data_IF_016237726759
#
_entry.id   IF_016237726759
#
_cell.length_a   1.000
_cell.length_b   1.000
_cell.length_c   1.000
_cell.angle_alpha   90.00
_cell.angle_beta   90.00
_cell.angle_gamma   90.00
#
_symmetry.space_group_name_H-M   'P 1'
#
loop_
_entity.id
_entity.type
_entity.pdbx_description
1 polymer ?
#
# COMPACT_ATOMS: atom_id res chain seq x y z
N UNK A 1 52.84 43.61 82.65
CA UNK A 1 54.28 44.98 82.27
C UNK A 1 54.37 44.52 80.59
N UNK A 2 54.17 46.07 79.80
CA UNK A 2 53.51 45.65 78.56
C UNK A 2 54.67 45.35 77.14
N UNK A 3 53.86 45.07 76.57
CA UNK A 3 54.79 45.45 74.90
C UNK A 3 53.49 45.08 73.90
N UNK A 4 52.95 46.79 73.86
CA UNK A 4 52.29 47.35 72.49
C UNK A 4 53.13 47.35 71.74
N UNK A 5 52.95 46.61 70.51
CA UNK A 5 53.19 47.11 68.45
C UNK A 5 52.16 47.48 67.90
N UNK A 6 52.78 48.84 67.21
CA UNK A 6 52.08 50.33 66.87
C UNK A 6 51.16 49.42 65.91
N UNK A 7 49.95 50.23 65.15
CA UNK A 7 49.51 49.92 63.74
C UNK A 7 50.27 50.30 62.85
N UNK A 8 49.74 49.51 61.77
CA UNK A 8 50.10 49.99 60.43
C UNK A 8 51.34 49.18 59.35
N UNK A 9 50.83 47.75 59.12
CA UNK A 9 51.60 47.12 57.97
C UNK A 9 50.30 46.03 57.69
N UNK A 10 49.86 46.96 56.58
CA UNK A 10 48.88 45.95 55.55
C UNK A 10 50.53 44.88 54.61
N UNK A 11 50.00 43.91 55.09
CA UNK A 11 50.49 42.80 53.47
C UNK A 11 50.78 42.84 52.62
N UNK A 12 51.54 43.22 51.77
CA UNK A 12 51.59 43.70 50.26
C UNK A 12 50.38 42.36 49.34
N UNK A 13 49.48 42.96 49.26
CA UNK A 13 48.26 42.29 47.94
C UNK A 13 49.40 41.41 46.94
N UNK A 14 49.92 39.73 46.51
CA UNK A 14 50.49 39.08 45.73
C UNK A 14 49.57 39.09 45.42
N UNK A 15 49.64 39.14 43.81
CA UNK A 15 48.58 39.36 42.90
C UNK A 15 48.69 37.53 42.60
N UNK A 16 47.65 36.55 42.63
CA UNK A 16 47.13 35.27 41.89
C UNK A 16 47.98 35.25 40.89
N UNK A 17 48.72 33.79 40.95
CA UNK A 17 49.68 33.75 39.67
C UNK A 17 48.55 33.32 38.03
N UNK A 18 48.96 33.41 37.17
CA UNK A 18 48.39 33.50 35.77
C UNK A 18 47.99 32.09 35.76
N UNK A 19 46.46 31.85 35.08
CA UNK A 19 45.76 30.79 35.15
C UNK A 19 46.61 30.44 34.04
N UNK A 20 46.58 29.13 34.04
CA UNK A 20 47.63 28.03 32.62
C UNK A 20 46.70 28.37 31.58
N UNK A 21 46.85 29.03 30.74
CA UNK A 21 46.75 29.09 29.31
C UNK A 21 46.39 27.38 28.48
N UNK A 22 45.11 27.38 28.71
CA UNK A 22 44.56 26.64 27.58
C UNK A 22 45.21 25.96 26.07
N UNK A 23 45.83 24.66 25.49
CA UNK A 23 46.24 24.67 24.44
C UNK A 23 44.85 24.98 23.74
N UNK A 24 45.76 25.42 22.44
CA UNK A 24 44.87 25.89 21.48
C UNK A 24 44.03 24.59 20.40
N UNK A 25 42.61 24.95 20.37
CA UNK A 25 41.65 23.75 19.52
C UNK A 25 42.91 23.28 18.38
N UNK A 26 43.46 22.21 18.26
CA UNK A 26 43.05 21.94 16.99
C UNK A 26 42.46 21.32 16.19
N UNK A 27 41.70 22.71 15.13
CA UNK A 27 40.24 22.62 15.03
C UNK A 27 40.74 21.09 13.33
N UNK A 28 40.46 19.83 13.45
CA UNK A 28 40.18 19.03 12.45
C UNK A 28 40.03 19.93 11.20
N UNK A 29 40.37 19.64 10.25
CA UNK A 29 40.46 19.93 8.75
C UNK A 29 38.81 19.88 8.40
N UNK A 30 37.87 20.50 7.76
CA UNK A 30 36.86 20.94 7.33
C UNK A 30 36.51 18.87 6.32
N UNK A 31 35.33 18.51 6.71
CA UNK A 31 35.24 16.66 5.97
C UNK A 31 34.84 17.25 4.49
N UNK A 32 35.26 16.36 3.46
CA UNK A 32 34.95 16.72 1.95
C UNK A 32 33.75 16.87 2.02
N UNK A 33 32.77 17.25 1.03
CA UNK A 33 31.40 17.60 1.37
C UNK A 33 31.46 15.92 0.16
N UNK A 34 30.47 15.33 1.08
CA UNK A 34 29.47 14.29 0.55
C UNK A 34 28.56 14.42 -0.50
N UNK A 35 28.95 13.77 -1.42
CA UNK A 35 27.84 13.79 -2.70
C UNK A 35 26.58 13.41 -2.41
N UNK A 36 25.56 14.02 -2.47
CA UNK A 36 24.41 14.44 -2.41
C UNK A 36 23.56 12.44 -2.19
N UNK A 37 23.12 12.00 -1.21
CA UNK A 37 23.30 10.69 -0.80
C UNK A 37 21.92 10.44 -1.82
N UNK A 38 21.76 8.95 -2.05
CA UNK A 38 20.42 8.75 -3.13
C UNK A 38 19.43 8.98 -2.25
N UNK A 39 18.36 10.23 -3.17
CA UNK A 39 17.37 10.35 -2.70
C UNK A 39 16.62 8.87 -2.13
N UNK A 40 16.38 8.33 -1.03
CA UNK A 40 15.63 7.55 -0.87
C UNK A 40 14.17 7.48 -0.75
N UNK A 41 14.14 6.71 -2.27
CA UNK A 41 12.63 6.68 -3.01
C UNK A 41 11.84 6.10 -2.06
N UNK A 42 10.86 6.25 -0.80
CA UNK A 42 9.35 5.48 -1.10
C UNK A 42 8.55 5.23 -1.48
N UNK A 43 9.35 3.99 -1.97
CA UNK A 43 8.98 3.05 -3.30
C UNK A 43 7.70 2.77 -2.43
N UNK A 44 6.23 3.03 -3.03
CA UNK A 44 5.05 2.60 -2.94
C UNK A 44 4.67 1.14 -3.15
N UNK A 45 5.65 0.20 -1.99
CA UNK A 45 4.72 -0.91 -1.77
C UNK A 45 3.35 -1.96 -2.54
N UNK A 46 2.51 -1.01 -2.57
CA UNK A 46 1.59 -1.60 -3.21
C UNK A 46 1.34 -1.25 -4.92
N UNK A 47 1.65 -2.25 -5.53
CA UNK A 47 1.96 -1.95 -6.89
C UNK A 47 0.92 -2.51 -7.34
N UNK A 48 0.50 -3.75 -7.45
CA UNK A 48 -0.05 -4.58 -8.26
C UNK A 48 -2.00 -4.43 -8.20
N UNK A 49 -2.60 -4.64 -8.83
CA UNK A 49 -4.14 -5.06 -9.38
C UNK A 49 -3.88 -6.15 -8.62
N UNK A 50 -4.92 -6.33 -7.31
CA UNK A 50 -5.14 -7.64 -7.52
C UNK A 50 -6.35 -8.48 -7.74
N UNK A 51 -6.20 -9.55 -8.34
CA UNK A 51 -7.50 -10.25 -8.74
C UNK A 51 -8.40 -11.09 -7.95
N UNK A 52 -9.41 -10.26 -7.56
CA UNK A 52 -10.40 -11.45 -6.64
C UNK A 52 -11.76 -11.74 -7.50
N UNK A 53 -12.03 -12.74 -7.58
CA UNK A 53 -12.60 -13.94 -7.89
C UNK A 53 -13.45 -15.15 -7.05
N UNK A 54 -14.75 -15.59 -7.27
CA UNK A 54 -14.60 -17.12 -7.15
C UNK A 54 -14.40 -18.56 -8.34
N UNK A 55 -13.46 -18.84 -7.56
CA UNK A 55 -12.84 -19.79 -8.67
C UNK A 55 -13.16 -21.06 -8.26
N UNK A 56 -14.58 -20.96 -8.67
CA UNK A 56 -15.43 -22.66 -8.25
C UNK A 56 -15.83 -22.78 -9.40
N UNK A 57 -16.11 -22.12 -10.44
CA UNK A 57 -16.50 -22.75 -11.91
C UNK A 57 -15.56 -22.54 -12.97
N UNK A 58 -15.09 -23.39 -14.07
CA UNK A 58 -14.38 -23.33 -14.81
C UNK A 58 -14.06 -22.27 -15.66
N UNK A 59 -15.63 -22.07 -16.46
CA UNK A 59 -16.01 -20.66 -17.36
C UNK A 59 -15.28 -19.59 -16.71
N UNK A 60 -15.70 -19.23 -15.41
CA UNK A 60 -15.15 -18.01 -14.22
C UNK A 60 -13.81 -18.22 -14.76
N UNK A 61 -13.10 -19.32 -14.05
CA UNK A 61 -11.53 -18.93 -13.93
C UNK A 61 -10.65 -19.03 -15.19
N UNK A 62 -11.63 -19.54 -16.51
CA UNK A 62 -10.99 -19.39 -17.28
C UNK A 62 -10.80 -18.21 -18.38
N UNK A 63 -12.08 -17.29 -17.92
CA UNK A 63 -12.68 -15.75 -18.10
C UNK A 63 -11.51 -15.22 -17.59
N UNK A 64 -11.82 -15.01 -16.53
CA UNK A 64 -10.38 -14.44 -15.38
C UNK A 64 -9.21 -14.47 -15.87
N UNK A 65 -8.65 -15.56 -15.95
CA UNK A 65 -7.19 -15.81 -16.38
C UNK A 65 -6.94 -15.27 -17.88
N UNK A 66 -7.81 -15.43 -18.48
CA UNK A 66 -7.35 -14.30 -20.20
C UNK A 66 -7.98 -12.92 -19.67
N UNK A 67 -8.62 -12.39 -19.47
CA UNK A 67 -8.39 -11.14 -18.85
C UNK A 67 -7.01 -10.27 -18.28
N UNK A 68 -6.77 -11.75 -17.16
CA UNK A 68 -5.27 -11.29 -16.42
C UNK A 68 -4.08 -11.44 -17.55
N UNK A 69 -4.19 -12.40 -18.16
CA UNK A 69 -3.18 -12.65 -19.48
C UNK A 69 -3.06 -11.09 -20.58
N UNK A 70 -3.88 -10.73 -20.79
CA UNK A 70 -4.26 -9.65 -21.83
C UNK A 70 -3.85 -7.79 -20.70
N UNK A 71 -3.99 -7.90 -19.35
CA UNK A 71 -3.90 -7.17 -18.54
C UNK A 71 -2.15 -7.08 -18.78
N UNK A 72 -1.42 -8.31 -18.40
CA UNK A 72 0.00 -8.38 -18.58
C UNK A 72 0.57 -8.26 -19.70
N UNK A 73 0.18 -8.51 -20.91
CA UNK A 73 0.81 -8.59 -22.09
C UNK A 73 0.59 -6.55 -22.21
N UNK A 74 -0.23 -5.78 -21.40
CA UNK A 74 -0.44 -4.26 -21.48
C UNK A 74 0.39 -3.93 -20.39
N UNK A 75 1.33 -4.62 -19.74
CA UNK A 75 2.24 -4.03 -18.92
C UNK A 75 1.71 -3.82 -17.53
N UNK A 76 0.43 -4.14 -17.05
CA UNK A 76 -0.59 -4.33 -15.84
C UNK A 76 0.27 -5.11 -14.46
N UNK A 77 0.66 -4.38 -13.77
CA UNK A 77 0.97 -5.68 -12.88
C UNK A 77 -0.05 -5.93 -11.74
N UNK A 78 -0.07 -7.28 -12.17
CA UNK A 78 -1.57 -8.01 -11.60
C UNK A 78 -0.70 -9.26 -10.36
N UNK A 79 -1.82 -9.14 -9.35
CA UNK A 79 -1.44 -10.39 -8.42
C UNK A 79 -2.50 -11.06 -8.53
N UNK A 80 -2.63 -12.13 -8.80
CA UNK A 80 -3.45 -13.46 -8.82
C UNK A 80 -3.08 -15.02 -7.91
N UNK A 81 -4.12 -14.59 -6.95
CA UNK A 81 -3.86 -16.38 -6.31
C UNK A 81 -3.95 -17.42 -7.42
N UNK A 82 -3.04 -18.26 -7.30
CA UNK A 82 -2.88 -19.67 -7.91
C UNK A 82 -2.65 -20.56 -7.22
N UNK A 83 -3.32 -21.96 -7.30
CA UNK A 83 -3.07 -23.06 -6.65
C UNK A 83 -2.70 -24.07 -7.70
N UNK A 84 -1.36 -25.31 -7.33
CA UNK A 84 -1.33 -25.86 -8.37
C UNK A 84 -1.48 -27.37 -7.42
N UNK A 85 -1.90 -27.62 -6.36
CA UNK A 85 -2.15 -28.72 -5.48
C UNK A 85 -2.73 -29.04 -4.49
N UNK A 86 -3.59 -29.90 -3.48
CA UNK A 86 -3.78 -29.92 -2.47
C UNK A 86 -3.09 -29.58 -1.30
N UNK A 87 -2.77 -28.48 -0.76
CA UNK A 87 -1.48 -28.34 0.53
C UNK A 87 -1.13 -26.81 -0.04
N UNK A 88 -1.66 -26.41 -1.30
CA UNK A 88 -0.83 -24.93 -1.24
C UNK A 88 -2.09 -23.72 -0.53
N UNK A 89 -1.24 -22.88 0.38
CA UNK A 89 -1.96 -22.33 1.18
C UNK A 89 -2.57 -20.91 0.60
N UNK A 90 -3.72 -21.15 -0.05
CA UNK A 90 -4.90 -20.34 -0.60
C UNK A 90 -4.33 -18.84 0.24
N UNK A 91 -4.12 -18.98 1.37
CA UNK A 91 -4.57 -17.61 2.57
C UNK A 91 -3.47 -17.00 2.70
N UNK A 92 -1.86 -17.47 2.72
CA UNK A 92 -0.54 -17.23 2.31
C UNK A 92 -0.69 -16.12 1.47
N UNK A 93 -0.78 -16.67 0.32
CA UNK A 93 -1.07 -16.04 -1.14
C UNK A 93 -2.30 -14.70 -1.11
N UNK A 94 -3.58 -15.42 -0.52
CA UNK A 94 -4.46 -14.01 -0.81
C UNK A 94 -4.30 -12.88 0.37
N UNK A 95 -3.32 -13.26 1.39
CA UNK A 95 -2.62 -11.88 2.42
C UNK A 95 -1.45 -11.49 1.58
N UNK A 96 -0.46 -12.05 1.52
CA UNK A 96 0.44 -11.61 0.19
C UNK A 96 -0.02 -10.52 -1.00
N UNK A 97 -0.74 -11.03 -1.23
CA UNK A 97 -1.69 -10.41 -2.96
C UNK A 97 -2.23 -9.00 -1.82
N UNK A 98 -3.51 -8.90 -0.91
CA UNK A 98 -3.70 -8.12 -0.49
C UNK A 98 -2.92 -6.70 0.26
N UNK A 99 -1.28 -7.26 0.69
CA UNK A 99 -0.20 -6.33 1.04
C UNK A 99 -0.02 -5.68 -0.31
N UNK A 100 0.34 -6.46 -1.10
CA UNK A 100 0.99 -5.60 -2.45
C UNK A 100 0.03 -4.70 -3.10
N UNK A 101 -1.77 -4.57 -2.88
CA UNK A 101 -2.33 -4.65 -3.48
C UNK A 101 -2.53 -3.12 -3.63
N UNK A 102 -2.31 -2.35 -4.88
CA UNK A 102 -3.10 -0.59 -5.17
C UNK A 102 -4.32 -0.71 -5.14
N UNK A 103 -4.84 -2.02 -5.73
CA UNK A 103 -6.36 -1.30 -6.26
C UNK A 103 -6.75 -3.22 -6.22
N UNK A 104 -8.25 -3.49 -5.62
CA UNK A 104 -8.88 -4.57 -5.82
C UNK A 104 -9.65 -4.84 -6.84
N UNK A 105 -9.40 -5.88 -8.16
CA UNK A 105 -10.21 -6.19 -9.44
C UNK A 105 -11.43 -6.86 -8.87
N UNK A 106 -12.43 -6.69 -8.88
CA UNK A 106 -13.14 -7.62 -8.29
C UNK A 106 -14.48 -8.52 -9.37
N UNK A 107 -14.50 -9.55 -9.56
CA UNK A 107 -15.02 -10.35 -10.37
C UNK A 107 -16.16 -10.75 -10.43
N UNK A 108 -17.33 -10.19 -10.39
CA UNK A 108 -18.83 -9.86 -9.54
C UNK A 108 -19.63 -10.85 -10.18
N UNK A 109 -19.48 -12.26 -9.92
CA UNK A 109 -20.48 -13.66 -10.14
C UNK A 109 -21.84 -13.20 -9.56
N UNK A 110 -22.62 -14.16 -9.50
CA UNK A 110 -23.62 -14.67 -8.70
C UNK A 110 -23.91 -14.45 -7.21
N UNK A 111 -22.47 -15.40 -6.61
CA UNK A 111 -22.24 -15.78 -5.31
C UNK A 111 -21.21 -14.91 -5.43
N UNK A 112 -20.53 -13.58 -5.73
CA UNK A 112 -19.22 -12.93 -4.76
C UNK A 112 -20.15 -12.31 -3.70
N UNK A 113 -18.69 -12.24 -2.87
CA UNK A 113 -18.89 -11.67 -1.89
C UNK A 113 -19.89 -12.54 -0.79
N UNK A 114 -20.00 -13.91 -1.18
CA UNK A 114 -20.52 -14.95 -0.08
C UNK A 114 -19.19 -14.85 1.16
N UNK A 115 -20.29 -15.10 2.47
CA UNK A 115 -19.53 -15.96 2.84
C UNK A 115 -19.29 -17.47 3.58
N UNK A 116 -18.29 -18.13 3.22
CA UNK A 116 -18.45 -19.50 3.73
C UNK A 116 -17.68 -20.03 4.86
N UNK A 117 -17.00 -18.68 5.83
CA UNK A 117 -16.41 -19.35 6.54
C UNK A 117 -14.67 -19.86 6.67
N UNK A 118 -14.12 -19.93 5.60
CA UNK A 118 -13.11 -20.39 4.86
C UNK A 118 -11.99 -19.86 5.08
N UNK A 119 -12.12 -17.86 5.03
CA UNK A 119 -11.31 -17.20 6.22
C UNK A 119 -10.61 -16.51 4.87
N UNK A 120 -10.19 -17.11 3.78
CA UNK A 120 -10.16 -16.91 2.61
C UNK A 120 -10.94 -16.25 1.26
N UNK A 121 -11.59 -15.69 1.11
CA UNK A 121 -12.54 -15.80 0.19
C UNK A 121 -13.16 -14.61 -0.46
N UNK A 122 -13.68 -13.95 -1.21
CA UNK A 122 -14.25 -12.99 -1.64
C UNK A 122 -14.94 -12.58 -0.54
N UNK A 123 -15.33 -12.45 0.14
CA UNK A 123 -16.15 -11.60 1.59
C UNK A 123 -14.84 -10.62 1.79
N UNK A 124 -13.93 -11.63 2.52
CA UNK A 124 -13.16 -11.02 2.94
C UNK A 124 -11.98 -10.22 2.12
N UNK A 125 -11.58 -10.53 1.06
CA UNK A 125 -11.11 -9.79 0.11
C UNK A 125 -11.44 -8.32 0.31
N UNK A 126 -13.11 -8.51 -0.66
CA UNK A 126 -13.97 -6.91 -0.68
C UNK A 126 -13.48 -6.17 0.60
N UNK A 127 -13.84 -7.03 1.96
CA UNK A 127 -13.99 -6.58 3.34
C UNK A 127 -12.40 -5.37 3.56
N UNK A 128 -11.51 -6.43 3.54
CA UNK A 128 -10.25 -5.62 3.76
C UNK A 128 -10.05 -4.34 2.58
N UNK A 129 -10.06 -4.60 1.54
CA UNK A 129 -10.04 -3.57 -0.10
C UNK A 129 -11.03 -1.99 0.81
N UNK A 130 -11.78 -2.49 0.99
CA UNK A 130 -13.20 -1.09 1.52
C UNK A 130 -12.41 -1.13 3.12
N UNK A 131 -12.08 -1.51 3.90
CA UNK A 131 -11.88 -0.92 5.13
C UNK A 131 -10.60 -0.28 5.46
N UNK A 132 -9.44 -0.83 4.52
CA UNK A 132 -7.93 0.23 3.86
C UNK A 132 -8.13 0.85 2.72
N UNK A 133 -9.55 1.48 2.63
CA UNK A 133 -10.01 2.13 1.07
C UNK A 133 -9.03 2.10 0.00
N UNK A 134 -8.51 0.56 0.12
CA UNK A 134 -8.23 0.13 -1.50
C UNK A 134 -9.52 0.78 -2.78
N UNK A 135 -8.69 1.09 -4.02
CA UNK A 135 -9.49 1.31 -5.09
C UNK A 135 -10.24 -0.13 -5.27
N UNK A 136 -11.84 -0.18 -5.22
CA UNK A 136 -12.38 -1.56 -5.86
C UNK A 136 -12.76 -1.19 -7.51
N UNK A 137 -12.38 -1.94 -8.29
CA UNK A 137 -12.85 -2.30 -9.74
C UNK A 137 -13.90 -3.15 -10.08
N UNK A 138 -15.42 -2.54 -9.89
CA UNK A 138 -16.11 -4.13 -9.84
C UNK A 138 -16.42 -4.35 -11.43
N UNK A 139 -16.17 -5.47 -11.82
CA UNK A 139 -16.75 -6.27 -13.25
C UNK A 139 -17.64 -7.35 -12.81
N UNK A 140 -18.75 -6.58 -13.93
CA UNK A 140 -20.12 -6.99 -13.20
C UNK A 140 -20.26 -8.67 -14.44
N UNK A 141 -20.59 -9.53 -14.04
CA UNK A 141 -20.47 -11.02 -14.88
C UNK A 141 -21.70 -11.55 -14.69
N UNK A 142 -22.85 -10.63 -14.01
CA UNK A 142 -24.07 -11.80 -13.42
C UNK A 142 -25.16 -10.65 -14.09
N UNK A 143 -26.29 -10.61 -13.65
CA UNK A 143 -27.62 -9.56 -14.28
C UNK A 143 -27.87 -8.67 -13.27
N UNK A 144 -27.45 -9.33 -12.02
CA UNK A 144 -27.63 -8.33 -10.58
C UNK A 144 -26.47 -8.00 -10.40
N UNK A 145 -27.12 -6.44 -9.96
CA UNK A 145 -25.73 -5.81 -9.40
C UNK A 145 -26.54 -4.44 -8.21
N UNK A 146 -25.44 -4.87 -6.96
CA UNK A 146 -24.76 -5.76 -6.76
C UNK A 146 -25.52 -7.29 -6.62
N UNK A 147 -24.12 -7.57 -6.30
CA UNK A 147 -24.40 -9.50 -6.42
C UNK A 147 -25.04 -10.28 -5.18
N UNK A 148 -26.08 -10.99 -5.35
CA UNK A 148 -26.57 -11.05 -4.30
C UNK A 148 -26.27 -12.67 -3.64
N UNK A 149 -25.14 -13.00 -2.79
CA UNK A 149 -25.07 -13.83 -2.79
C UNK A 149 -25.74 -14.59 -1.40
N UNK A 150 -26.07 -15.87 -1.08
CA UNK A 150 -27.25 -16.62 -0.82
C UNK A 150 -27.48 -16.29 1.12
N UNK A 151 -26.00 -16.35 1.92
CA UNK A 151 -26.11 -15.21 3.07
C UNK A 151 -25.93 -13.92 3.18
N UNK A 152 -26.66 -13.68 4.41
CA UNK A 152 -26.82 -12.33 4.85
C UNK A 152 -26.15 -11.60 4.64
N UNK A 153 -24.83 -11.69 5.18
CA UNK A 153 -23.92 -10.54 5.74
C UNK A 153 -23.05 -10.36 4.36
N UNK A 154 -22.91 -10.97 3.47
CA UNK A 154 -22.38 -11.44 2.19
C UNK A 154 -23.15 -10.00 1.17
N UNK A 155 -24.64 -10.19 1.14
CA UNK A 155 -25.55 -9.37 0.71
C UNK A 155 -25.44 -8.00 1.52
N UNK A 156 -25.40 -7.72 2.77
CA UNK A 156 -25.01 -6.79 3.63
C UNK A 156 -23.73 -5.87 3.05
N UNK A 157 -22.59 -6.88 2.92
CA UNK A 157 -22.00 -5.98 2.74
C UNK A 157 -21.94 -5.51 0.95
N UNK A 158 -21.93 -6.19 0.09
CA UNK A 158 -21.81 -5.79 -1.10
C UNK A 158 -23.03 -4.99 -1.10
N UNK A 159 -23.95 -4.21 -0.90
CA UNK A 159 -24.87 -3.77 -0.91
C UNK A 159 -24.18 -2.51 -0.40
N UNK A 160 -23.31 -1.90 0.74
CA UNK A 160 -22.52 -1.39 1.48
C UNK A 160 -21.54 -0.40 0.46
N UNK A 161 -20.62 -1.79 0.01
CA UNK A 161 -19.35 -1.88 -0.63
C UNK A 161 -19.28 -1.74 -2.29
N UNK A 162 -20.26 -2.19 -2.81
CA UNK A 162 -20.33 -2.42 -4.53
C UNK A 162 -21.73 -1.54 -4.51
N UNK A 163 -21.85 -0.71 -4.14
CA UNK A 163 -23.22 0.46 -4.63
C UNK A 163 -24.02 0.26 -5.73
N UNK A 164 -24.59 0.30 -5.99
CA UNK A 164 -25.43 0.35 -7.16
C UNK A 164 -25.00 1.39 -8.41
N UNK A 165 -24.97 2.52 -7.43
CA UNK A 165 -24.10 3.54 -8.42
C UNK A 165 -22.47 3.90 -8.54
N UNK A 166 -22.06 2.90 -7.97
CA UNK A 166 -20.41 2.58 -8.76
C UNK A 166 -20.26 2.10 -9.78
N UNK A 167 -19.43 2.72 -10.56
CA UNK A 167 -18.95 2.57 -11.54
C UNK A 167 -18.33 1.11 -12.18
N UNK A 168 -18.65 0.36 -13.00
CA UNK A 168 -18.12 -0.91 -13.24
C UNK A 168 -18.38 -1.24 -14.67
N UNK A 169 -17.38 -2.02 -15.19
CA UNK A 169 -17.10 -2.70 -16.76
C UNK A 169 -18.53 -3.75 -16.54
N UNK A 170 -18.78 -4.11 -17.23
CA UNK A 170 -20.38 -5.43 -17.38
C UNK A 170 -19.46 -5.81 -18.81
N UNK A 171 -19.98 -7.30 -18.47
CA UNK A 171 -19.72 -8.19 -19.36
C UNK A 171 -20.19 -9.97 -18.62
N UNK A 172 -21.56 -9.34 -18.64
CA UNK A 172 -22.59 -10.19 -18.34
C UNK A 172 -22.35 -12.13 -18.59
N UNK A 173 -22.10 -11.87 -20.21
CA UNK A 173 -21.73 -13.18 -21.16
C UNK A 173 -20.26 -13.39 -21.01
N UNK A 174 -19.97 -12.91 -20.51
CA UNK A 174 -18.08 -13.68 -20.29
C UNK A 174 -17.79 -14.03 -21.35
N UNK A 175 -17.78 -12.91 -22.62
CA UNK A 175 -17.57 -12.98 -23.97
C UNK A 175 -16.68 -12.24 -24.54
N UNK A 176 -16.30 -11.15 -24.22
CA UNK A 176 -15.63 -10.29 -24.72
C UNK A 176 -14.62 -9.82 -23.24
N UNK A 177 -13.20 -10.65 -23.35
CA UNK A 177 -12.34 -10.54 -22.07
C UNK A 177 -11.29 -9.22 -22.83
N UNK A 178 -10.97 -9.15 -23.80
CA UNK A 178 -10.65 -8.34 -24.61
C UNK A 178 -11.10 -6.94 -24.35
N UNK A 179 -12.22 -6.38 -24.62
CA UNK A 179 -13.02 -5.36 -23.89
C UNK A 179 -12.95 -5.20 -22.90
N UNK A 180 -13.09 -5.85 -21.87
CA UNK A 180 -13.01 -6.07 -20.20
C UNK A 180 -11.22 -5.33 -19.74
N UNK A 181 -10.67 -5.72 -20.59
CA UNK A 181 -9.04 -5.56 -20.32
C UNK A 181 -8.72 -4.37 -20.63
N UNK A 182 -9.17 -3.62 -21.89
CA UNK A 182 -8.98 -2.19 -22.49
C UNK A 182 -9.42 -1.16 -21.37
N UNK A 183 -10.99 -1.82 -20.81
CA UNK A 183 -11.46 -0.54 -19.63
C UNK A 183 -10.88 -0.96 -18.57
N UNK A 184 -10.58 -1.73 -18.35
CA UNK A 184 -9.50 -1.81 -16.61
C UNK A 184 -8.31 -1.20 -17.01
N UNK A 185 -7.43 -1.38 -18.26
CA UNK A 185 -6.47 -0.78 -18.59
C UNK A 185 -6.28 0.78 -18.80
N UNK A 186 -7.28 0.81 -19.38
CA UNK A 186 -7.77 2.62 -19.09
C UNK A 186 -8.11 3.26 -18.02
N UNK A 187 -8.99 2.61 -17.29
CA UNK A 187 -9.28 3.16 -15.78
C UNK A 187 -7.42 2.88 -14.56
N UNK A 188 -6.67 2.13 -14.74
CA UNK A 188 -5.43 1.99 -14.69
C UNK A 188 -3.95 3.24 -14.72
N UNK A 189 -4.72 3.51 -15.91
CA UNK A 189 -3.74 4.64 -16.27
C UNK A 189 -3.95 5.91 -16.65
N UNK A 190 -5.60 5.99 -16.78
CA UNK A 190 -6.04 7.27 -15.92
C UNK A 190 -5.55 7.91 -14.49
N UNK A 191 -5.42 6.67 -13.57
CA UNK A 191 -5.27 6.81 -12.58
C UNK A 191 -3.77 6.99 -12.02
N UNK A 192 -2.82 6.56 -13.27
CA UNK A 192 -1.15 6.35 -13.00
C UNK A 192 -1.02 8.43 -13.16
N UNK A 193 -2.20 8.44 -14.57
CA UNK A 193 -1.74 9.90 -14.88
C UNK A 193 -2.01 10.63 -13.50
N UNK A 194 -3.10 10.69 -13.24
CA UNK A 194 -3.62 11.23 -11.86
C UNK A 194 -2.31 11.17 -10.81
N UNK A 195 -1.79 10.10 -10.42
CA UNK A 195 -0.75 10.31 -9.58
C UNK A 195 0.58 10.93 -9.52
N UNK A 196 0.78 11.29 -10.93
CA UNK A 196 2.29 11.82 -11.90
C UNK A 196 1.95 13.51 -11.64
N UNK A 197 0.85 13.61 -11.40
CA UNK A 197 0.40 15.40 -11.14
C UNK A 197 0.18 15.32 -9.64
N UNK A 198 -0.15 14.33 -8.59
CA UNK A 198 0.34 14.93 -7.58
C UNK A 198 1.02 14.92 -6.48
N UNK A 199 2.57 14.31 -7.57
CA UNK A 199 3.68 14.35 -7.10
C UNK A 199 4.20 15.92 -6.99
N UNK A 200 4.04 16.70 -6.17
CA UNK A 200 4.21 17.51 -5.97
C UNK A 200 5.95 17.54 -5.52
N UNK A 201 7.25 17.88 -6.10
CA UNK A 201 8.43 18.18 -5.49
C UNK A 201 8.41 18.90 -4.17
N UNK A 202 7.72 18.11 -3.10
CA UNK A 202 8.26 18.57 -2.07
C UNK A 202 9.97 18.27 -1.94
N UNK A 203 10.80 19.37 -2.15
CA UNK A 203 12.34 19.75 -1.84
C UNK A 203 11.96 20.27 -0.39
#
# INVERSE_FOLDING_TARGET
>A
MARCLMPGQVLPYLPPPPLPTEPEDDQPPPAPLLAPLPLCTCQDERTDLMVSGRFNDAEMVAYIKSVRDILIAKGVPIFMVDTQGPGDAFGVQTVEGLYKAKALLAFCGTNYGQRTGAGYETYVELRYAHDNKLEIIPIQLCDTFPPQPPDLAGRAQNHVVLRPDLMRVMDTGMNNPLHVADEIHAAWTRRLQHLRVHVKPYC
#
